data_IF_561430626691
#
_entry.id   IF_561430626691
#
_cell.length_a   1.000
_cell.length_b   1.000
_cell.length_c   1.000
_cell.angle_alpha   90.00
_cell.angle_beta   90.00
_cell.angle_gamma   90.00
#
_symmetry.space_group_name_H-M   'P 1'
#
loop_
_entity.id
_entity.type
_entity.pdbx_description
1 polymer ?
#
# COMPACT_ATOMS: atom_id res chain seq x y z
N UNK A 1 -7.22 29.29 9.68
CA UNK A 1 -8.67 29.19 10.41
C UNK A 1 -8.45 28.43 11.36
N UNK A 2 -8.96 28.15 12.33
CA UNK A 2 -9.08 27.36 13.43
C UNK A 2 -9.96 26.10 13.52
N UNK A 3 -9.07 24.97 12.95
CA UNK A 3 -9.79 23.47 12.82
C UNK A 3 -10.70 23.37 14.14
N UNK A 4 -12.10 23.19 14.07
CA UNK A 4 -12.78 22.36 15.17
C UNK A 4 -12.73 20.73 14.99
N UNK A 5 -12.20 20.60 16.93
CA UNK A 5 -12.07 19.71 17.33
C UNK A 5 -13.43 18.90 18.02
N UNK A 6 -13.90 17.52 17.19
CA UNK A 6 -14.67 17.06 17.85
C UNK A 6 -14.58 15.74 19.14
N UNK A 7 -14.99 15.96 19.67
CA UNK A 7 -14.75 14.90 20.73
C UNK A 7 -15.93 13.78 21.07
N UNK A 8 -16.13 12.32 20.56
CA UNK A 8 -16.72 11.23 21.34
C UNK A 8 -16.26 10.05 21.57
N UNK A 9 -16.52 9.85 22.56
CA UNK A 9 -15.52 8.11 23.34
C UNK A 9 -14.30 8.39 23.95
N UNK A 10 -13.80 10.07 23.70
CA UNK A 10 -12.89 10.24 24.02
C UNK A 10 -11.62 9.97 22.92
N UNK A 11 -11.87 9.71 21.36
CA UNK A 11 -11.02 9.70 20.69
C UNK A 11 -11.10 11.06 19.61
N UNK A 12 -9.90 11.43 19.98
CA UNK A 12 -10.36 13.12 19.08
C UNK A 12 -10.28 13.14 17.11
N UNK A 13 -11.12 13.47 16.77
CA UNK A 13 -11.24 13.10 15.28
C UNK A 13 -10.57 14.36 14.74
N UNK A 14 -9.19 14.44 13.69
CA UNK A 14 -9.54 15.46 13.05
C UNK A 14 -10.47 16.03 11.91
N UNK A 15 -11.29 16.71 11.88
CA UNK A 15 -12.12 16.73 10.79
C UNK A 15 -11.44 17.78 10.28
N UNK A 16 -10.66 17.00 9.09
CA UNK A 16 -10.01 18.09 7.84
C UNK A 16 -11.37 17.50 6.87
N UNK A 17 -11.78 18.22 6.35
CA UNK A 17 -12.45 18.21 5.02
C UNK A 17 -11.09 17.83 3.58
N UNK A 18 -10.13 18.28 3.64
CA UNK A 18 -9.26 18.00 2.89
C UNK A 18 -7.79 16.83 3.55
N UNK A 19 -8.13 15.87 2.48
CA UNK A 19 -7.44 14.66 2.32
C UNK A 19 -5.94 15.34 1.42
N UNK A 20 -4.90 15.55 1.95
CA UNK A 20 -4.00 15.77 1.07
C UNK A 20 -3.89 15.13 -0.36
N UNK A 21 -3.95 16.15 -1.30
CA UNK A 21 -4.08 15.58 -2.59
C UNK A 21 -2.78 15.78 -3.24
N UNK A 22 -2.06 14.56 -3.19
CA UNK A 22 -1.17 14.17 -3.70
C UNK A 22 -1.32 12.69 -4.89
N UNK A 23 0.02 12.10 -5.00
CA UNK A 23 0.08 11.43 -6.19
C UNK A 23 -0.67 9.86 -5.16
N UNK A 24 -1.30 9.69 -5.75
CA UNK A 24 -2.34 8.55 -5.47
C UNK A 24 -1.11 7.09 -4.86
N UNK A 25 -1.00 7.43 -3.43
CA UNK A 25 -0.19 6.21 -2.68
C UNK A 25 -0.99 5.15 -2.15
N UNK A 26 -0.85 3.75 -3.19
CA UNK A 26 -1.19 2.79 -2.91
C UNK A 26 -0.57 2.10 -2.15
N UNK A 27 -1.61 2.11 -0.53
CA UNK A 27 -1.27 1.18 0.85
C UNK A 27 -1.39 -0.05 0.06
N UNK A 28 -0.50 -1.08 0.19
CA UNK A 28 -1.08 -2.65 0.55
C UNK A 28 -0.87 -2.88 1.84
N UNK A 29 -1.71 -3.87 2.23
CA UNK A 29 -1.76 -4.00 3.42
C UNK A 29 -0.63 -5.26 3.25
N UNK A 30 0.46 -5.61 4.53
CA UNK A 30 0.56 -7.24 4.56
C UNK A 30 -0.27 -8.01 4.27
N UNK A 31 -0.05 -8.78 2.82
CA UNK A 31 -0.77 -10.39 2.78
C UNK A 31 -0.17 -11.15 2.81
N UNK A 32 -0.47 -12.19 4.02
CA UNK A 32 0.02 -13.63 3.51
C UNK A 32 -0.06 -14.52 2.33
N UNK A 33 -1.05 -14.47 2.30
CA UNK A 33 -1.43 -14.63 0.92
C UNK A 33 -0.27 -14.62 -0.63
N UNK A 34 0.65 -15.49 -1.20
CA UNK A 34 1.42 -15.88 -2.16
C UNK A 34 0.89 -14.89 -3.70
N UNK A 35 -0.40 -14.74 -3.38
CA UNK A 35 -0.77 -14.10 -4.47
C UNK A 35 -1.32 -12.97 -4.93
N UNK A 36 -0.73 -11.68 -4.41
CA UNK A 36 -0.08 -10.96 -4.25
C UNK A 36 0.91 -10.05 -4.60
N UNK A 37 1.93 -11.56 -4.53
CA UNK A 37 3.76 -10.73 -4.98
C UNK A 37 4.13 -10.22 -6.23
N UNK A 38 4.61 -9.36 -6.85
CA UNK A 38 5.13 -8.66 -7.53
C UNK A 38 5.92 -10.02 -8.33
N UNK A 39 6.07 -9.74 -9.46
CA UNK A 39 6.53 -10.74 -10.73
C UNK A 39 8.53 -11.09 -9.70
N UNK A 40 8.93 -11.90 -9.22
CA UNK A 40 10.32 -11.87 -8.53
C UNK A 40 11.05 -11.43 -9.49
N UNK A 41 11.48 -11.60 -10.47
CA UNK A 41 12.15 -11.23 -11.39
C UNK A 41 12.76 -9.24 -11.75
N UNK A 42 11.10 -8.65 -11.22
CA UNK A 42 11.63 -7.46 -10.66
C UNK A 42 11.85 -6.84 -9.46
N UNK A 43 11.53 -7.51 -8.53
CA UNK A 43 11.94 -7.76 -7.23
C UNK A 43 13.30 -7.67 -7.14
N UNK A 44 14.60 -8.82 -8.21
CA UNK A 44 15.31 -8.98 -8.23
C UNK A 44 16.06 -7.76 -8.56
N UNK A 45 15.87 -7.42 -9.74
CA UNK A 45 16.12 -5.96 -10.78
C UNK A 45 16.19 -4.99 -9.87
N UNK A 46 14.88 -4.20 -8.89
CA UNK A 46 14.94 -3.69 -7.96
C UNK A 46 16.61 -3.57 -6.85
N UNK A 47 16.78 -4.70 -6.68
CA UNK A 47 17.70 -4.62 -5.08
C UNK A 47 18.86 -4.53 -5.87
N UNK A 48 19.29 -5.59 -7.03
CA UNK A 48 20.47 -5.26 -7.65
C UNK A 48 20.84 -3.78 -7.67
N UNK A 49 19.51 -3.00 -8.62
CA UNK A 49 20.23 -1.63 -9.10
C UNK A 49 19.97 -0.67 -8.06
N UNK A 50 19.62 -0.86 -6.64
CA UNK A 50 19.70 0.05 -5.78
C UNK A 50 20.66 -0.68 -4.53
N UNK A 51 21.08 -1.73 -4.78
CA UNK A 51 21.99 -2.36 -4.07
C UNK A 51 21.39 -2.90 -2.73
N UNK A 52 20.01 -3.16 -2.35
CA UNK A 52 19.28 -3.65 -1.34
C UNK A 52 18.81 -4.79 -1.43
N UNK A 53 18.60 -5.25 -0.19
CA UNK A 53 18.17 -6.83 0.49
C UNK A 53 16.40 -7.20 0.55
N UNK A 54 15.98 -7.80 -0.27
CA UNK A 54 14.44 -7.98 0.20
C UNK A 54 14.44 -9.10 1.50
N UNK A 55 15.05 -9.91 1.32
CA UNK A 55 15.53 -11.01 2.98
C UNK A 55 15.65 -10.10 3.88
N UNK A 56 16.65 -9.03 3.76
CA UNK A 56 17.17 -8.59 5.07
C UNK A 56 16.33 -7.58 5.26
N UNK A 57 15.66 -6.67 4.83
CA UNK A 57 14.52 -6.04 4.93
C UNK A 57 12.71 -6.60 5.90
N UNK A 58 12.65 -7.79 4.78
CA UNK A 58 11.87 -8.37 5.66
C UNK A 58 12.50 -9.29 7.44
N UNK A 59 13.53 -9.76 7.25
CA UNK A 59 14.07 -9.68 8.42
C UNK A 59 14.20 -9.09 9.61
N UNK A 60 14.62 -7.78 9.14
CA UNK A 60 14.51 -6.42 10.34
C UNK A 60 13.11 -6.05 10.67
N UNK A 61 11.92 -6.58 9.97
CA UNK A 61 10.77 -6.33 10.87
C UNK A 61 10.16 -7.30 11.13
N UNK A 62 10.95 -8.85 11.20
CA UNK A 62 10.10 -9.97 12.21
C UNK A 62 10.22 -9.84 13.79
N UNK A 63 9.94 -8.24 14.06
CA UNK A 63 10.16 -8.46 15.89
C UNK A 63 8.52 -7.23 15.67
N UNK A 64 7.74 -7.10 14.11
CA UNK A 64 6.72 -6.35 14.41
C UNK A 64 5.84 -7.39 14.40
N UNK A 65 5.04 -7.27 15.64
CA UNK A 65 3.99 -7.85 15.50
C UNK A 65 2.91 -8.03 14.72
N UNK A 66 2.07 -8.81 13.87
CA UNK A 66 1.25 -9.02 12.91
C UNK A 66 -0.39 -8.42 14.37
N UNK A 67 -1.22 -7.76 13.60
CA UNK A 67 -2.75 -7.31 14.38
C UNK A 67 -2.97 -8.80 14.37
N UNK A 68 -3.27 -9.24 15.59
CA UNK A 68 -3.81 -10.73 15.98
C UNK A 68 -5.25 -10.39 15.67
N UNK A 69 -6.18 -9.63 15.40
CA UNK A 69 -7.49 -9.94 15.16
C UNK A 69 -7.52 -8.98 13.65
N UNK A 70 -7.46 -9.66 12.58
CA UNK A 70 -7.85 -9.41 10.74
C UNK A 70 -9.05 -9.06 10.53
N UNK A 71 -9.87 -8.15 9.79
CA UNK A 71 -11.02 -7.65 9.67
C UNK A 71 -11.47 -8.70 8.70
N UNK A 72 -12.78 -9.23 9.22
CA UNK A 72 -13.01 -10.25 8.35
C UNK A 72 -13.83 -9.79 6.49
N UNK A 73 -13.34 -8.64 6.53
CA UNK A 73 -13.93 -7.87 5.15
C UNK A 73 -12.93 -7.60 4.19
N UNK A 74 -11.25 -7.53 5.11
CA UNK A 74 -10.61 -6.73 4.44
C UNK A 74 -9.74 -7.84 3.39
N UNK A 75 -9.95 -8.98 3.53
CA UNK A 75 -9.87 -9.95 2.49
C UNK A 75 -10.80 -10.72 2.19
N UNK A 76 -11.41 -10.06 1.54
CA UNK A 76 -13.09 -10.44 0.87
C UNK A 76 -12.98 -10.93 -0.41
N UNK A 77 -11.47 -10.61 -0.98
CA UNK A 77 -11.34 -10.56 -2.36
C UNK A 77 -10.80 -12.44 -2.63
N UNK A 78 -9.97 -13.03 -1.02
CA UNK A 78 -9.28 -14.31 -0.99
C UNK A 78 -10.76 -15.32 -0.82
N UNK A 79 -11.92 -15.42 -0.30
CA UNK A 79 -12.82 -15.79 -0.09
C UNK A 79 -13.94 -16.07 -1.41
N UNK A 80 -13.75 -14.67 -2.47
CA UNK A 80 -14.86 -14.75 -3.30
C UNK A 80 -14.31 -14.72 -4.49
N UNK A 81 -13.00 -14.54 -4.52
CA UNK A 81 -12.29 -14.48 -5.53
C UNK A 81 -12.51 -13.30 -7.13
N UNK A 82 -13.05 -12.48 -6.28
CA UNK A 82 -13.42 -11.06 -6.58
C UNK A 82 -12.74 -10.03 -6.58
N UNK A 83 -12.33 -9.32 -6.98
CA UNK A 83 -11.20 -7.99 -7.37
C UNK A 83 -10.52 -7.61 -8.18
N UNK A 84 -9.99 -6.56 -7.97
CA UNK A 84 -9.10 -5.95 -9.52
C UNK A 84 -7.25 -6.24 -9.16
N UNK A 85 -7.09 -6.92 -10.33
CA UNK A 85 -6.00 -7.31 -10.64
C UNK A 85 -5.18 -6.24 -10.88
N UNK A 86 -4.06 -5.58 -10.75
CA UNK A 86 -2.99 -4.82 -11.54
C UNK A 86 -1.30 -5.28 -11.68
N UNK A 87 -1.40 -5.47 -13.06
CA UNK A 87 -0.48 -5.97 -13.44
C UNK A 87 0.54 -5.05 -14.25
N UNK A 88 1.85 -5.48 -14.48
CA UNK A 88 2.99 -4.02 -14.61
C UNK A 88 3.10 -4.71 -16.18
N UNK A 89 2.61 -3.46 -17.44
CA UNK A 89 2.71 -3.99 -19.04
C UNK A 89 3.78 -2.90 -19.05
N UNK A 90 4.66 -3.45 -19.84
CA UNK A 90 5.50 -2.39 -20.66
C UNK A 90 4.67 -1.01 -21.73
N UNK A 91 4.72 0.00 -21.13
CA UNK A 91 4.13 1.14 -22.27
C UNK A 91 4.98 2.43 -22.13
N UNK A 92 5.21 2.76 -23.92
CA UNK A 92 6.15 4.08 -23.90
C UNK A 92 6.17 5.00 -23.00
N UNK A 93 6.79 5.45 -22.56
CA UNK A 93 6.13 6.44 -21.33
C UNK A 93 6.00 8.18 -22.33
N UNK A 94 5.02 8.78 -22.66
CA UNK A 94 4.46 10.17 -23.00
C UNK A 94 5.59 11.07 -22.05
N UNK A 95 6.75 11.52 -22.92
CA UNK A 95 7.10 12.78 -22.32
C UNK A 95 6.87 13.70 -21.93
N UNK A 96 5.63 13.95 -22.47
CA UNK A 96 4.99 15.67 -22.37
C UNK A 96 3.79 15.20 -21.74
N UNK A 97 3.11 15.65 -20.73
CA UNK A 97 1.68 15.98 -20.64
C UNK A 97 1.66 17.24 -21.35
N UNK A 98 0.63 17.41 -21.97
CA UNK A 98 -0.35 18.75 -22.94
C UNK A 98 -0.17 19.57 -21.07
N UNK A 99 0.59 20.43 -21.18
CA UNK A 99 0.08 21.50 -19.99
C UNK A 99 -0.97 22.87 -20.10
N UNK A 100 -2.07 23.05 -19.15
CA UNK A 100 -3.06 23.74 -19.20
C UNK A 100 -2.82 25.11 -19.91
#
# INVERSE_FOLDING_TARGET
MPSSTGSENGVEYIVSEKLPLGAPALMMSPQDVNTGIVKPELVKKRDEKYKISTDNMKNSRANIETPKEMNPYADYWIKTGKGFAVDIGKTPMELRAPFP
#
